data_IF_507309141464
#
_entry.id   IF_507309141464
#
_cell.length_a   1.000
_cell.length_b   1.000
_cell.length_c   1.000
_cell.angle_alpha   90.00
_cell.angle_beta   90.00
_cell.angle_gamma   90.00
#
_symmetry.space_group_name_H-M   'P 1'
#
loop_
_entity.id
_entity.type
_entity.pdbx_description
1 polymer ?
#
# COMPACT_ATOMS: atom_id res chain seq x y z
N UNK A 1 17.36 -7.70 6.75
CA UNK A 1 17.58 -6.85 7.68
C UNK A 1 16.35 -6.08 8.82
N UNK A 2 15.20 -5.50 7.94
CA UNK A 2 14.52 -4.78 8.97
C UNK A 2 13.60 -6.09 9.59
N UNK A 3 13.56 -7.37 9.19
CA UNK A 3 13.32 -8.35 10.54
C UNK A 3 13.96 -8.27 11.55
N UNK A 4 15.31 -7.98 11.33
CA UNK A 4 16.34 -8.40 12.49
C UNK A 4 16.44 -7.08 13.71
N UNK A 5 15.56 -5.89 13.01
CA UNK A 5 15.40 -4.99 13.72
C UNK A 5 14.66 -5.05 14.79
N UNK A 6 13.63 -5.18 13.95
CA UNK A 6 11.97 -5.76 14.39
C UNK A 6 12.16 -6.80 15.76
N UNK A 7 12.72 -7.96 15.24
CA UNK A 7 13.08 -8.85 16.21
C UNK A 7 13.75 -8.62 18.26
N UNK A 8 15.00 -7.92 17.24
CA UNK A 8 15.69 -7.29 18.29
C UNK A 8 15.02 -6.04 19.34
N UNK A 9 14.98 -5.17 18.51
CA UNK A 9 13.60 -4.06 19.14
C UNK A 9 12.61 -4.79 20.04
N UNK A 10 11.96 -5.64 19.55
CA UNK A 10 10.78 -6.56 20.34
C UNK A 10 11.73 -7.34 21.28
N UNK A 11 12.35 -8.02 21.57
CA UNK A 11 12.91 -8.90 22.66
C UNK A 11 14.18 -8.42 23.75
N UNK A 12 14.17 -6.81 23.21
CA UNK A 12 15.68 -6.46 23.79
C UNK A 12 15.28 -5.45 24.30
N UNK A 13 14.02 -5.16 24.22
CA UNK A 13 13.33 -3.72 24.10
C UNK A 13 14.18 -2.29 24.28
N UNK A 14 14.70 -2.45 23.20
CA UNK A 14 15.93 -0.93 22.36
C UNK A 14 15.26 -0.28 21.35
N UNK A 15 16.07 0.79 21.44
CA UNK A 15 16.12 1.79 20.72
C UNK A 15 17.03 0.90 19.60
N UNK A 16 16.66 0.98 18.19
CA UNK A 16 17.96 0.03 17.34
C UNK A 16 18.26 1.19 16.33
N UNK A 17 18.41 1.95 15.72
CA UNK A 17 18.40 2.67 14.07
C UNK A 17 18.77 2.04 13.18
N UNK A 18 18.23 1.78 11.98
CA UNK A 18 18.40 0.58 10.70
C UNK A 18 20.10 1.24 10.66
N UNK A 19 20.52 2.34 10.73
CA UNK A 19 21.91 3.17 10.33
C UNK A 19 23.01 1.90 10.96
N UNK A 20 22.48 1.34 12.54
CA UNK A 20 23.17 0.80 13.46
C UNK A 20 23.70 -1.11 12.57
N UNK A 21 22.56 -1.28 12.06
CA UNK A 21 23.14 -2.35 10.98
C UNK A 21 24.36 -2.20 9.92
N UNK A 22 23.99 -1.04 9.53
CA UNK A 22 25.24 -0.51 8.32
C UNK A 22 26.60 -0.24 8.69
N UNK A 23 26.48 0.70 9.87
CA UNK A 23 27.79 0.95 10.60
C UNK A 23 28.20 -0.27 11.14
N UNK A 24 27.74 -1.50 11.58
CA UNK A 24 28.10 -2.85 12.02
C UNK A 24 27.47 -4.42 11.50
N UNK A 25 27.89 -4.05 10.48
CA UNK A 25 27.38 -5.43 9.75
C UNK A 25 28.18 -6.70 10.12
N UNK A 26 28.56 -6.71 10.88
CA UNK A 26 29.45 -8.32 11.98
C UNK A 26 28.25 -7.98 13.06
N UNK A 27 27.88 -9.38 13.74
CA UNK A 27 27.40 -9.69 14.51
C UNK A 27 27.87 -9.45 15.45
N UNK A 28 28.99 -9.62 15.93
CA UNK A 28 29.84 -8.92 16.91
C UNK A 28 29.78 -7.57 17.65
N UNK A 29 30.43 -6.63 16.24
CA UNK A 29 30.03 -5.66 16.46
C UNK A 29 28.93 -4.70 16.61
N UNK A 30 27.90 -5.18 16.27
CA UNK A 30 26.33 -4.99 15.90
C UNK A 30 25.94 -5.39 17.70
N UNK A 31 26.34 -6.36 18.18
CA UNK A 31 26.23 -7.17 19.40
C UNK A 31 26.82 -5.86 20.11
N UNK A 32 28.02 -5.40 20.41
CA UNK A 32 28.54 -4.51 21.29
C UNK A 32 28.10 -2.86 21.15
N UNK A 33 27.13 -2.58 20.30
CA UNK A 33 26.72 -1.37 20.04
C UNK A 33 25.65 -1.86 20.86
N UNK A 34 25.03 -2.96 20.74
CA UNK A 34 23.41 -2.84 21.65
C UNK A 34 23.67 -2.43 22.91
N UNK A 35 24.78 -2.83 23.47
CA UNK A 35 24.74 -3.07 25.01
C UNK A 35 25.14 -1.35 25.32
N UNK A 36 24.90 -0.50 24.60
CA UNK A 36 25.11 0.95 24.83
C UNK A 36 24.27 1.49 24.17
N UNK A 37 23.14 1.00 23.55
CA UNK A 37 21.93 1.11 23.28
C UNK A 37 20.73 1.52 24.36
N UNK A 38 19.97 2.69 24.39
CA UNK A 38 19.18 2.88 25.20
C UNK A 38 18.12 1.98 25.37
N UNK A 39 17.67 2.16 26.57
CA UNK A 39 16.46 1.67 26.61
C UNK A 39 15.09 2.17 25.57
N UNK A 40 14.56 1.75 24.38
CA UNK A 40 13.64 2.30 24.00
C UNK A 40 12.66 2.80 24.70
N UNK A 41 11.46 4.28 23.97
CA UNK A 41 11.01 4.24 24.38
C UNK A 41 9.51 3.37 23.64
N UNK A 42 9.04 2.35 24.25
CA UNK A 42 8.42 1.56 23.37
C UNK A 42 7.12 2.00 22.59
N UNK A 43 7.02 2.09 21.78
CA UNK A 43 5.98 3.13 20.92
C UNK A 43 5.11 2.53 21.01
N UNK A 44 4.05 2.87 21.21
CA UNK A 44 2.39 2.08 21.66
C UNK A 44 1.99 1.33 20.78
N UNK A 45 1.41 0.10 20.49
CA UNK A 45 1.24 -0.85 19.62
C UNK A 45 0.53 -0.21 18.58
N UNK A 46 0.06 -0.31 17.63
CA UNK A 46 -0.65 -0.22 16.63
C UNK A 46 -2.15 -1.35 16.91
N UNK A 47 -2.88 -0.83 17.47
CA UNK A 47 -4.22 -0.98 17.32
C UNK A 47 -5.44 -1.28 16.63
N UNK A 48 -5.72 -2.16 16.12
CA UNK A 48 -7.41 -1.89 15.36
C UNK A 48 -8.10 -0.98 16.42
N UNK A 49 -8.55 0.12 15.62
CA UNK A 49 -9.52 1.00 15.42
C UNK A 49 -10.55 1.06 14.52
N UNK A 50 -12.04 1.63 14.90
CA UNK A 50 -13.21 1.72 14.48
C UNK A 50 -13.24 2.44 13.00
N UNK A 51 -13.34 1.56 11.90
CA UNK A 51 -13.18 2.43 10.50
C UNK A 51 -14.49 3.16 10.06
N UNK A 52 -15.03 2.99 10.70
CA UNK A 52 -16.73 3.60 10.67
C UNK A 52 -16.25 5.10 10.43
N UNK A 53 -16.87 5.92 9.35
CA UNK A 53 -16.99 7.30 8.97
C UNK A 53 -15.63 7.75 8.56
N UNK A 54 -15.46 8.84 8.74
CA UNK A 54 -14.27 9.75 7.84
C UNK A 54 -13.45 9.83 8.41
N UNK A 55 -11.92 9.76 8.06
CA UNK A 55 -10.97 9.36 8.85
C UNK A 55 -9.66 10.50 8.28
N UNK A 56 -8.55 10.76 9.11
CA UNK A 56 -7.77 11.81 8.30
C UNK A 56 -7.08 11.17 7.77
N UNK A 57 -6.43 11.69 6.45
CA UNK A 57 -5.40 11.51 5.71
C UNK A 57 -3.82 11.23 6.46
N UNK A 58 -3.24 10.16 6.16
CA UNK A 58 -1.74 10.10 6.53
C UNK A 58 -1.02 10.81 5.96
N UNK A 59 0.18 11.58 6.20
CA UNK A 59 0.86 12.83 5.69
C UNK A 59 1.25 12.34 4.37
N UNK A 60 1.47 11.26 3.99
CA UNK A 60 2.04 10.99 2.28
C UNK A 60 0.83 11.00 1.81
N UNK A 61 -0.63 10.67 1.90
CA UNK A 61 -1.94 10.66 1.72
C UNK A 61 -2.36 12.05 1.38
N UNK A 62 -2.15 13.13 2.71
CA UNK A 62 -2.63 14.01 2.68
C UNK A 62 -1.67 14.95 1.31
N UNK A 63 -0.31 14.74 0.84
CA UNK A 63 0.34 15.21 0.01
C UNK A 63 -0.05 14.99 -1.25
N UNK A 64 -0.19 13.16 -1.63
CA UNK A 64 -0.94 13.20 -2.56
C UNK A 64 -2.12 13.62 -3.22
N UNK A 65 -3.28 13.64 -2.11
CA UNK A 65 -4.28 14.59 -2.24
C UNK A 65 -4.24 16.09 -2.87
N UNK A 66 -3.17 17.11 -2.20
CA UNK A 66 -3.34 18.44 -2.23
C UNK A 66 -2.89 18.40 -3.77
N UNK A 67 -1.77 17.53 -4.11
CA UNK A 67 -1.37 17.11 -5.22
C UNK A 67 -2.30 17.05 -6.84
N UNK A 68 -3.28 15.91 -6.64
CA UNK A 68 -4.48 15.77 -7.06
C UNK A 68 -5.41 16.97 -7.13
N UNK A 69 -5.28 17.72 -6.15
CA UNK A 69 -6.20 18.68 -6.41
C UNK A 69 -5.90 20.02 -7.44
N UNK A 70 -4.88 19.85 -7.57
CA UNK A 70 -4.04 20.79 -8.40
C UNK A 70 -4.49 20.56 -9.97
N UNK A 71 -4.44 21.84 -10.91
CA UNK A 71 -5.00 21.37 -11.93
C UNK A 71 -3.89 20.45 -13.01
N UNK A 72 -4.55 19.30 -13.51
CA UNK A 72 -3.91 18.39 -14.42
C UNK A 72 -3.53 16.98 -13.79
N UNK A 73 -4.39 16.36 -12.74
CA UNK A 73 -4.71 15.15 -12.38
C UNK A 73 -3.71 14.04 -12.63
N UNK A 74 -2.57 14.44 -11.46
CA UNK A 74 -1.04 13.61 -12.06
C UNK A 74 -0.84 12.13 -12.01
N UNK A 75 -1.18 11.49 -13.57
CA UNK A 75 -1.10 10.41 -14.07
C UNK A 75 0.51 10.11 -13.32
N UNK A 76 1.57 11.02 -13.34
CA UNK A 76 2.71 10.48 -12.56
C UNK A 76 2.35 9.23 -11.31
N UNK A 77 1.26 9.66 -10.67
CA UNK A 77 0.58 8.43 -9.84
C UNK A 77 0.11 7.51 -9.97
N UNK A 78 0.22 7.00 -11.47
CA UNK A 78 -0.56 6.08 -12.05
C UNK A 78 0.69 4.69 -11.54
N UNK A 79 -0.07 3.57 -11.37
CA UNK A 79 0.78 2.20 -11.39
C UNK A 79 0.25 1.53 -11.98
N UNK A 80 0.02 1.11 -13.59
CA UNK A 80 -0.35 0.43 -14.65
C UNK A 80 0.44 -0.53 -14.50
N UNK A 81 0.13 -2.07 -14.63
CA UNK A 81 0.66 -3.11 -14.92
C UNK A 81 -0.10 -3.81 -16.38
N UNK A 82 0.35 -4.13 -17.43
CA UNK A 82 0.06 -4.75 -18.24
C UNK A 82 0.72 -6.44 -18.66
N UNK A 83 -0.58 -7.40 -18.62
CA UNK A 83 0.22 -8.67 -18.51
C UNK A 83 -0.68 -9.36 -19.78
N UNK A 84 0.33 -10.20 -20.56
CA UNK A 84 -0.15 -11.05 -22.07
C UNK A 84 0.13 -12.57 -20.74
N UNK A 85 -1.23 -12.92 -20.81
CA UNK A 85 -1.91 -14.25 -20.63
C UNK A 85 -2.02 -14.99 -21.84
N UNK A 86 -1.62 -15.94 -21.68
CA UNK A 86 -1.60 -17.18 -23.01
C UNK A 86 -2.23 -18.79 -22.29
N UNK A 87 -3.25 -19.33 -23.16
CA UNK A 87 -4.15 -20.42 -22.79
C UNK A 87 -5.42 -20.19 -22.50
N UNK A 88 -6.12 -21.18 -21.26
CA UNK A 88 -7.88 -21.05 -21.68
C UNK A 88 -8.12 -19.93 -20.41
N UNK A 89 -8.32 -18.86 -20.81
CA UNK A 89 -8.83 -17.67 -18.96
C UNK A 89 -9.69 -18.06 -19.33
N UNK A 90 -10.11 -18.04 -17.53
CA UNK A 90 -12.48 -18.29 -17.03
C UNK A 90 -12.10 -16.86 -16.53
N UNK A 91 -12.53 -15.96 -17.24
CA UNK A 91 -12.65 -14.38 -16.66
C UNK A 91 -13.35 -14.24 -15.64
N UNK A 92 -14.83 -15.06 -15.30
CA UNK A 92 -15.37 -15.19 -13.78
C UNK A 92 -14.95 -15.79 -13.09
N UNK A 93 -13.71 -16.52 -12.91
CA UNK A 93 -12.73 -16.73 -12.01
C UNK A 93 -11.80 -16.06 -11.29
N UNK A 94 -11.48 -14.92 -12.80
CA UNK A 94 -10.24 -13.89 -12.10
C UNK A 94 -10.99 -12.79 -11.70
N UNK A 95 -12.00 -12.24 -12.25
CA UNK A 95 -13.04 -11.11 -11.57
C UNK A 95 -13.34 -11.53 -10.33
N UNK A 96 -13.79 -12.79 -9.53
CA UNK A 96 -14.00 -13.06 -8.09
C UNK A 96 -12.58 -12.72 -7.85
N UNK A 97 -11.66 -13.46 -8.39
CA UNK A 97 -10.35 -13.06 -7.48
C UNK A 97 -10.06 -11.81 -6.94
N UNK A 98 -10.13 -11.14 -7.87
CA UNK A 98 -9.45 -9.43 -8.06
C UNK A 98 -10.94 -8.65 -6.87
N UNK A 99 -11.98 -9.49 -7.07
CA UNK A 99 -12.93 -9.16 -6.24
C UNK A 99 -12.44 -9.28 -3.82
N UNK A 100 -12.71 -10.64 -4.13
CA UNK A 100 -11.47 -11.14 -2.98
C UNK A 100 -10.06 -10.02 -2.80
N UNK A 101 -9.53 -9.83 -3.08
CA UNK A 101 -8.65 -8.91 -3.25
C UNK A 101 -8.85 -7.71 -2.46
N UNK A 102 -10.26 -6.69 -3.26
CA UNK A 102 -10.44 -5.55 -3.18
C UNK A 102 -11.52 -6.11 -1.71
N UNK A 103 -12.02 -7.00 -1.22
CA UNK A 103 -12.85 -7.44 -0.34
C UNK A 103 -11.69 -7.33 1.29
N UNK A 104 -10.59 -7.89 1.19
CA UNK A 104 -9.12 -8.37 1.90
C UNK A 104 -8.84 -6.97 2.17
N UNK A 105 -8.61 -6.39 1.28
CA UNK A 105 -7.67 -4.95 1.45
C UNK A 105 -8.27 -3.56 1.39
N UNK A 106 -8.42 -2.76 2.62
CA UNK A 106 -9.17 -1.40 3.01
C UNK A 106 -8.50 -0.81 1.81
N UNK A 107 -7.02 -1.14 1.82
CA UNK A 107 -6.75 0.16 0.43
C UNK A 107 -7.40 0.41 -0.69
N UNK A 108 -7.59 -1.16 -1.20
CA UNK A 108 -8.44 -1.20 -2.56
C UNK A 108 -10.21 -0.68 -2.61
N UNK A 109 -10.70 0.14 -1.48
CA UNK A 109 -12.12 0.33 -1.40
C UNK A 109 -12.09 1.46 -0.64
N UNK A 110 -10.67 2.14 -0.46
CA UNK A 110 -10.57 3.51 0.56
C UNK A 110 -11.09 4.80 -0.97
N UNK A 111 -12.05 5.60 -0.56
CA UNK A 111 -12.29 6.61 -1.31
C UNK A 111 -11.63 8.09 -0.23
N UNK A 112 -11.55 8.66 -1.56
CA UNK A 112 -11.05 10.43 -1.06
C UNK A 112 -11.69 11.31 -1.15
N UNK A 113 -12.18 12.37 -0.40
CA UNK A 113 -13.17 13.16 -0.83
C UNK A 113 -12.59 14.48 0.64
N UNK A 114 -13.01 16.18 0.18
CA UNK A 114 -13.10 17.01 0.97
C UNK A 114 -13.91 17.08 2.05
N UNK A 115 -13.84 17.51 3.09
CA UNK A 115 -14.45 18.06 4.03
C UNK A 115 -14.43 19.68 4.89
N UNK A 116 -15.02 20.61 4.56
CA UNK A 116 -14.42 21.57 5.10
C UNK A 116 -13.24 22.41 4.18
N UNK A 117 -12.61 21.48 3.01
CA UNK A 117 -11.42 21.95 2.62
C UNK A 117 -10.69 20.92 2.43
N UNK A 118 -10.39 20.43 3.51
CA UNK A 118 -9.78 18.97 4.58
C UNK A 118 -9.87 17.84 3.20
N UNK A 119 -8.86 17.29 3.01
CA UNK A 119 -8.84 15.89 2.69
C UNK A 119 -9.48 14.88 3.56
N UNK A 120 -9.93 13.94 3.33
CA UNK A 120 -10.37 13.29 4.34
C UNK A 120 -10.50 11.51 3.72
N UNK A 121 -10.22 10.87 3.97
CA UNK A 121 -10.58 8.79 3.77
C UNK A 121 -12.10 8.03 4.14
N UNK A 122 -12.28 7.53 3.32
CA UNK A 122 -13.56 6.58 3.88
C UNK A 122 -13.42 5.10 3.18
N UNK A 123 -13.53 3.87 4.25
CA UNK A 123 -12.81 2.61 3.60
C UNK A 123 -14.44 2.31 3.24
N UNK A 124 -14.94 1.98 2.12
CA UNK A 124 -16.44 1.13 1.82
C UNK A 124 -16.42 -0.14 2.43
N UNK A 125 -17.47 -0.62 1.97
CA UNK A 125 -18.08 -1.98 2.44
C UNK A 125 -17.14 -2.91 1.93
N UNK A 126 -16.89 -4.56 2.63
CA UNK A 126 -15.80 -5.38 2.13
C UNK A 126 -16.68 -5.87 0.97
N UNK A 127 -17.89 -5.58 0.84
CA UNK A 127 -19.01 -6.48 -0.32
C UNK A 127 -18.97 -5.37 -1.51
N UNK A 128 -17.94 -4.31 -1.60
CA UNK A 128 -18.10 -3.40 -2.90
C UNK A 128 -17.10 -4.59 -4.17
N UNK A 129 -18.10 -4.36 -5.47
CA UNK A 129 -17.60 -5.12 -6.04
C UNK A 129 -17.57 -4.03 -7.31
N UNK A 130 -16.17 -4.81 -7.64
CA UNK A 130 -15.71 -3.74 -8.97
C UNK A 130 -15.84 -4.92 -10.12
N UNK A 131 -16.59 -4.33 -11.67
CA UNK A 131 -16.30 -5.09 -12.25
C UNK A 131 -15.15 -5.20 -13.14
N UNK A 132 -14.90 -6.72 -14.00
CA UNK A 132 -13.72 -6.15 -14.49
C UNK A 132 -14.50 -6.15 -15.85
N UNK A 133 -13.96 -5.18 -16.71
CA UNK A 133 -14.62 -4.90 -18.44
C UNK A 133 -14.23 -6.25 -18.78
N UNK A 134 -14.74 -6.71 -19.96
CA UNK A 134 -13.50 -7.47 -21.09
C UNK A 134 -13.93 -6.92 -22.34
N UNK A 135 -13.25 -6.41 -22.88
CA UNK A 135 -13.22 -5.59 -24.44
C UNK A 135 -12.49 -6.72 -25.31
N UNK A 136 -13.61 -7.15 -26.01
CA UNK A 136 -13.35 -8.08 -27.25
C UNK A 136 -12.02 -7.14 -28.24
N UNK A 137 -10.89 -7.81 -28.54
CA UNK A 137 -10.19 -6.65 -29.66
C UNK A 137 -9.77 -7.34 -30.80
N UNK A 138 -10.56 -8.64 -30.94
CA UNK A 138 -11.20 -9.60 -32.52
C UNK A 138 -11.46 -8.39 -33.54
N UNK A 139 -10.29 -8.75 -34.26
CA UNK A 139 -10.91 -7.57 -35.75
C UNK A 139 -10.34 -6.35 -35.43
N UNK A 140 -9.45 -6.08 -34.70
CA UNK A 140 -8.74 -4.70 -34.23
C UNK A 140 -7.40 -5.04 -35.20
N UNK A 141 -7.06 -4.19 -35.92
CA UNK A 141 -5.51 -3.93 -36.97
C UNK A 141 -4.17 -3.43 -35.94
N UNK A 142 -4.92 -3.21 -35.29
CA UNK A 142 -3.82 -3.02 -33.67
C UNK A 142 -4.04 -3.10 -32.72
N UNK A 143 -4.39 -4.63 -32.01
CA UNK A 143 -4.84 -4.81 -30.82
C UNK A 143 -3.62 -4.47 -29.60
N UNK A 144 -2.52 -4.35 -30.04
CA UNK A 144 -1.28 -3.99 -29.21
C UNK A 144 -1.81 -2.53 -28.69
N UNK A 145 -1.43 -0.85 -29.79
CA UNK A 145 -1.82 0.22 -29.46
C UNK A 145 -2.84 0.65 -28.77
N UNK A 146 -3.87 -0.32 -28.69
CA UNK A 146 -5.51 -0.41 -27.94
C UNK A 146 -5.33 -0.48 -26.33
N UNK A 147 -4.24 -1.79 -26.18
CA UNK A 147 -3.78 -2.17 -25.10
C UNK A 147 -2.63 -1.74 -23.96
N UNK A 148 -2.09 -0.76 -24.62
CA UNK A 148 -0.77 0.10 -24.02
C UNK A 148 -0.97 1.40 -23.86
N UNK A 149 -2.10 1.85 -24.05
CA UNK A 149 -2.11 3.41 -23.60
C UNK A 149 -2.91 3.24 -22.53
#
# INVERSE_FOLDING_TARGET
MMRVLAKVRQALHLEVSPSSLFTAPVLQQFAERLSTAQQGNARPPITAVERSGAHTLSSAQQRLWFLAQMEGGNAAYHMPLNLRLRGPLQVAALERSFNQLVARHEALRTTFFAVEGEGRQRVCAAETIIPLPVIDLRGEHDARRVCWR
#
